data_IF_715401480542
#
_entry.id   IF_715401480542
#
_cell.length_a   1.000
_cell.length_b   1.000
_cell.length_c   1.000
_cell.angle_alpha   90.00
_cell.angle_beta   90.00
_cell.angle_gamma   90.00
#
_symmetry.space_group_name_H-M   'P 1'
#
loop_
_entity.id
_entity.type
_entity.pdbx_description
1 polymer ?
#
# COMPACT_ATOMS: atom_id res chain seq x y z
N UNK A 1 -44.34 -28.79 23.61
CA UNK A 1 -43.50 -27.86 23.04
C UNK A 1 -42.89 -27.02 22.69
N UNK A 2 -41.70 -26.76 22.58
CA UNK A 2 -40.98 -25.18 22.52
C UNK A 2 -40.36 -25.02 21.17
N UNK A 3 -40.32 -23.87 20.00
CA UNK A 3 -40.10 -24.24 18.81
C UNK A 3 -38.79 -22.95 19.46
N UNK A 4 -37.89 -23.67 19.55
CA UNK A 4 -36.23 -22.81 19.40
C UNK A 4 -36.20 -22.01 18.19
N UNK A 5 -36.47 -20.52 17.92
CA UNK A 5 -36.08 -19.72 17.46
C UNK A 5 -34.40 -19.14 16.93
N UNK A 6 -34.07 -19.92 16.46
CA UNK A 6 -32.47 -19.32 16.01
C UNK A 6 -32.06 -18.45 15.27
N UNK A 7 -32.07 -17.32 16.04
CA UNK A 7 -31.83 -15.89 15.54
C UNK A 7 -30.40 -16.09 14.79
N UNK A 8 -29.90 -16.70 13.61
CA UNK A 8 -28.34 -16.17 12.94
C UNK A 8 -28.34 -14.65 12.71
N UNK A 9 -27.71 -14.33 13.77
CA UNK A 9 -27.17 -12.95 13.76
C UNK A 9 -26.11 -12.88 12.38
N UNK A 10 -26.08 -12.67 10.96
CA UNK A 10 -25.40 -12.96 10.46
C UNK A 10 -24.73 -11.31 10.30
N UNK A 11 -23.28 -11.16 10.91
CA UNK A 11 -22.51 -10.16 10.54
C UNK A 11 -22.26 -9.87 9.73
N UNK A 12 -23.16 -9.01 8.74
CA UNK A 12 -22.87 -8.88 7.14
C UNK A 12 -21.61 -8.32 6.65
N UNK A 13 -20.04 -7.60 7.05
CA UNK A 13 -19.08 -7.20 6.48
C UNK A 13 -19.62 -5.95 5.50
N UNK A 14 -19.63 -4.74 5.49
CA UNK A 14 -20.17 -4.15 4.28
C UNK A 14 -19.19 -4.19 3.38
N UNK A 15 -19.36 -5.09 2.67
CA UNK A 15 -18.06 -5.38 1.02
C UNK A 15 -18.87 -3.95 0.22
N UNK A 16 -17.63 -3.55 -0.19
CA UNK A 16 -17.84 -2.68 -1.14
C UNK A 16 -17.65 -2.90 -2.92
N UNK A 17 -18.24 -1.78 -3.23
CA UNK A 17 -17.80 -2.02 -5.04
C UNK A 17 -16.49 -1.82 -5.14
N UNK A 18 -15.86 -3.28 -5.70
CA UNK A 18 -13.87 -3.28 -5.83
C UNK A 18 -13.92 -3.74 -7.28
N UNK A 19 -12.76 -3.11 -7.63
CA UNK A 19 -11.90 -3.52 -8.62
C UNK A 19 -10.08 -4.27 -8.23
N UNK A 20 -9.55 -4.56 -8.75
CA UNK A 20 -8.38 -5.19 -8.04
C UNK A 20 -7.38 -5.08 -9.27
N UNK A 21 -6.17 -4.56 -8.90
CA UNK A 21 -4.96 -4.35 -9.88
C UNK A 21 -3.85 -5.03 -9.22
N UNK A 22 -3.20 -6.20 -9.46
CA UNK A 22 -1.85 -7.21 -9.06
C UNK A 22 -0.89 -6.23 -9.71
N UNK A 23 0.23 -6.61 -8.89
CA UNK A 23 1.42 -5.98 -9.68
C UNK A 23 2.52 -6.49 -9.12
N UNK A 24 3.70 -6.50 -10.20
CA UNK A 24 4.63 -7.15 -9.64
C UNK A 24 5.70 -5.90 -9.44
N UNK A 25 6.96 -6.45 -8.17
CA UNK A 25 7.97 -5.76 -7.50
C UNK A 25 8.77 -5.27 -8.65
N UNK A 26 9.04 -4.18 -9.30
CA UNK A 26 10.33 -4.15 -10.14
C UNK A 26 11.55 -3.19 -9.83
N UNK A 27 11.33 -2.49 -8.70
CA UNK A 27 12.67 -1.74 -8.06
C UNK A 27 12.79 -2.22 -6.23
N UNK A 28 13.84 -2.15 -5.45
CA UNK A 28 13.55 -1.78 -4.53
C UNK A 28 14.81 -0.81 -4.31
N UNK A 29 14.62 0.43 -3.35
CA UNK A 29 15.47 1.46 -3.16
C UNK A 29 15.34 2.56 -2.45
N UNK A 30 16.39 3.45 -1.95
CA UNK A 30 16.26 4.42 -0.98
C UNK A 30 16.11 5.82 -1.40
N UNK A 31 15.19 6.08 -2.38
CA UNK A 31 14.41 6.81 -3.50
C UNK A 31 13.44 6.91 -2.36
N UNK A 32 12.99 8.38 -2.22
CA UNK A 32 11.60 9.09 -1.48
C UNK A 32 11.63 10.19 -2.14
N UNK A 33 10.39 10.24 -3.85
CA UNK A 33 9.82 11.25 -4.27
C UNK A 33 9.71 12.76 -3.97
N UNK A 34 9.76 12.86 -2.14
CA UNK A 34 8.54 13.46 -1.92
C UNK A 34 8.27 14.05 -0.79
N UNK A 35 9.54 13.31 0.77
CA UNK A 35 9.62 13.70 2.09
C UNK A 35 11.18 14.38 2.07
N UNK A 36 11.78 13.70 0.95
CA UNK A 36 12.86 13.93 0.77
C UNK A 36 13.02 14.24 -0.85
N UNK A 37 12.20 14.78 -1.56
CA UNK A 37 12.75 15.10 -3.08
C UNK A 37 14.27 15.19 -3.42
N UNK A 38 14.42 14.66 -4.97
CA UNK A 38 15.70 15.40 -4.80
C UNK A 38 17.02 14.53 -4.32
N UNK A 39 16.25 13.48 -2.94
CA UNK A 39 17.71 12.73 -2.29
C UNK A 39 17.08 10.57 -2.63
N UNK A 40 18.60 10.96 -2.36
CA UNK A 40 19.04 9.04 -1.76
C UNK A 40 19.16 8.93 -0.68
N UNK A 41 18.02 9.24 0.87
CA UNK A 41 17.99 9.29 1.91
C UNK A 41 17.43 8.60 2.71
N UNK A 42 16.48 7.33 2.01
CA UNK A 42 15.35 6.69 2.47
C UNK A 42 15.81 5.49 3.52
N UNK A 43 14.91 4.53 4.08
CA UNK A 43 15.16 3.02 4.38
C UNK A 43 14.60 2.48 3.23
N UNK A 44 14.32 1.19 2.65
CA UNK A 44 14.22 0.86 1.58
C UNK A 44 12.55 0.44 1.33
N UNK A 45 12.25 1.33 0.22
CA UNK A 45 11.13 0.81 0.20
C UNK A 45 10.70 -0.27 -1.12
N UNK A 46 10.11 -1.14 -1.57
CA UNK A 46 9.48 -1.86 -2.64
C UNK A 46 8.55 -1.11 -3.61
N UNK A 47 9.39 -0.71 -4.68
CA UNK A 47 8.09 -0.12 -5.58
C UNK A 47 7.73 -1.07 -6.41
N UNK A 48 6.40 -0.66 -7.22
CA UNK A 48 4.87 -1.20 -8.25
C UNK A 48 4.65 0.16 -8.58
N UNK A 49 3.84 -0.19 -9.74
CA UNK A 49 3.65 0.53 -10.73
C UNK A 49 4.47 0.80 -11.61
N UNK A 50 4.26 2.41 -12.00
CA UNK A 50 5.23 2.85 -13.41
C UNK A 50 6.71 3.07 -12.78
N UNK A 51 7.45 2.64 -13.78
CA UNK A 51 8.90 2.71 -13.77
C UNK A 51 9.93 4.20 -14.19
N UNK A 52 8.96 5.00 -14.33
CA UNK A 52 9.39 6.38 -14.71
C UNK A 52 9.57 6.67 -12.83
N UNK A 53 8.98 6.61 -12.28
CA UNK A 53 9.99 7.06 -10.71
C UNK A 53 11.31 7.27 -10.50
N UNK A 54 11.71 8.36 -9.80
CA UNK A 54 13.04 8.46 -9.90
C UNK A 54 13.15 9.16 -8.29
N UNK A 55 14.17 9.63 -8.11
CA UNK A 55 14.52 10.53 -6.55
C UNK A 55 13.15 11.90 -6.67
N UNK A 56 12.88 11.94 -7.44
CA UNK A 56 12.12 13.22 -7.63
C UNK A 56 10.61 13.34 -8.20
N UNK A 57 9.73 13.98 -7.52
CA UNK A 57 8.14 14.13 -7.73
C UNK A 57 7.65 14.09 -9.06
N UNK A 58 7.56 13.09 -9.44
CA UNK A 58 6.98 12.55 -10.92
C UNK A 58 5.41 13.19 -10.79
N UNK A 59 5.35 14.60 -11.82
CA UNK A 59 3.93 14.35 -12.16
C UNK A 59 3.07 13.50 -12.61
N UNK A 60 1.62 12.95 -12.70
CA UNK A 60 0.74 12.21 -13.82
C UNK A 60 1.35 11.77 -14.90
N UNK A 61 1.96 13.05 -15.97
CA UNK A 61 2.25 12.75 -17.34
C UNK A 61 3.39 12.18 -17.67
N UNK A 62 4.46 12.59 -16.28
CA UNK A 62 5.48 11.36 -16.42
C UNK A 62 5.34 10.10 -16.17
N UNK A 63 4.69 9.90 -15.23
CA UNK A 63 4.35 7.95 -14.96
C UNK A 63 3.73 7.37 -15.93
N UNK A 64 2.78 8.40 -16.95
CA UNK A 64 1.98 7.85 -17.91
C UNK A 64 3.39 7.63 -19.10
N UNK A 65 4.80 7.98 -18.80
CA UNK A 65 5.50 7.94 -20.07
C UNK A 65 6.55 6.50 -20.06
N UNK A 66 6.37 5.81 -18.58
CA UNK A 66 6.76 4.64 -18.25
C UNK A 66 6.42 3.44 -18.83
N UNK A 67 6.68 2.22 -17.94
CA UNK A 67 6.09 1.32 -17.84
C UNK A 67 5.86 0.58 -16.85
N UNK A 68 4.45 -0.01 -16.78
CA UNK A 68 4.00 -0.38 -15.87
C UNK A 68 4.72 -2.06 -15.29
N UNK A 69 4.41 -1.95 -14.12
CA UNK A 69 4.59 -3.42 -13.46
C UNK A 69 2.75 -3.84 -12.67
N UNK A 70 1.63 -3.24 -13.07
CA UNK A 70 0.55 -3.43 -12.42
C UNK A 70 0.10 -4.84 -14.40
N UNK A 71 -0.89 -5.59 -13.65
CA UNK A 71 -1.96 -6.03 -14.90
C UNK A 71 -2.35 -5.43 -15.68
N UNK A 72 -3.11 -3.85 -15.41
CA UNK A 72 -3.66 -3.09 -16.00
C UNK A 72 -2.90 -2.14 -16.83
N UNK A 73 -2.61 -1.80 -18.00
CA UNK A 73 -1.88 -1.12 -18.74
C UNK A 73 -2.23 0.40 -19.01
N UNK A 74 -3.36 0.91 -18.65
CA UNK A 74 -3.61 2.14 -18.09
C UNK A 74 -3.85 2.71 -16.73
N UNK A 75 -2.90 1.73 -15.59
CA UNK A 75 -2.60 2.16 -14.21
C UNK A 75 -1.16 2.40 -14.03
N UNK A 76 -0.93 3.50 -15.14
CA UNK A 76 0.39 3.94 -14.53
C UNK A 76 1.10 4.58 -13.19
N UNK A 77 -0.17 4.79 -12.20
CA UNK A 77 0.66 5.02 -10.74
C UNK A 77 1.62 4.73 -10.19
N UNK A 78 2.37 4.95 -9.35
CA UNK A 78 3.50 4.29 -8.37
C UNK A 78 2.66 4.32 -7.32
N UNK A 79 3.48 3.47 -6.75
CA UNK A 79 2.72 2.88 -5.14
C UNK A 79 3.86 3.05 -4.48
N UNK A 80 4.88 4.28 -4.11
CA UNK A 80 5.69 4.39 -3.23
C UNK A 80 5.06 6.18 -2.60
N UNK A 81 6.33 6.34 -1.54
CA UNK A 81 5.86 7.86 -0.77
C UNK A 81 6.12 9.07 -2.13
N UNK A 82 5.45 9.98 -2.30
CA UNK A 82 4.47 11.85 -1.50
C UNK A 82 3.74 12.23 -0.27
N UNK A 83 3.84 13.17 0.08
CA UNK A 83 3.70 14.03 1.22
C UNK A 83 3.04 15.31 1.42
N UNK A 84 2.93 15.86 1.94
CA UNK A 84 2.47 17.65 2.65
C UNK A 84 1.76 17.54 4.23
N UNK A 85 1.85 18.37 5.07
CA UNK A 85 3.66 18.68 6.03
C UNK A 85 3.22 18.77 7.24
N UNK A 86 2.32 17.94 8.03
CA UNK A 86 1.72 18.07 9.10
C UNK A 86 2.00 16.71 10.24
N UNK A 87 2.71 16.09 10.17
CA UNK A 87 3.27 14.77 11.14
C UNK A 87 4.77 14.40 10.81
N UNK A 88 5.57 14.25 11.56
CA UNK A 88 6.83 13.68 11.07
C UNK A 88 7.03 12.48 11.12
N UNK A 89 7.63 12.05 9.56
CA UNK A 89 8.27 10.94 9.20
C UNK A 89 7.22 9.29 8.55
N UNK A 90 7.31 8.67 7.94
CA UNK A 90 8.37 8.02 7.36
C UNK A 90 7.47 7.14 5.79
N UNK A 91 7.86 6.83 5.20
CA UNK A 91 7.54 6.42 3.88
C UNK A 91 8.02 5.11 2.89
N UNK A 92 7.00 4.97 1.75
CA UNK A 92 6.91 3.59 1.01
C UNK A 92 5.70 2.73 1.45
N UNK A 93 5.71 1.52 0.67
CA UNK A 93 5.70 0.24 1.61
C UNK A 93 7.06 -0.58 2.05
N UNK A 94 7.41 -0.25 3.52
CA UNK A 94 8.35 -0.39 3.73
C UNK A 94 8.48 -2.00 3.57
N UNK A 95 10.05 -2.43 2.78
CA UNK A 95 10.60 -3.30 2.42
C UNK A 95 10.41 -4.34 3.60
N UNK A 96 10.00 -5.45 3.75
CA UNK A 96 10.21 -6.61 5.04
C UNK A 96 11.42 -7.27 4.86
N UNK A 97 12.18 -7.68 5.82
CA UNK A 97 13.36 -8.41 5.97
C UNK A 97 13.16 -9.56 6.84
N UNK A 98 13.38 -11.08 6.75
CA UNK A 98 13.87 -11.64 7.35
C UNK A 98 15.62 -11.57 8.15
N UNK A 99 15.44 -11.49 9.83
CA UNK A 99 16.78 -10.59 10.46
C UNK A 99 16.76 -12.55 11.01
N UNK A 100 18.22 -12.90 10.24
CA UNK A 100 19.31 -14.20 10.99
C UNK A 100 20.69 -13.89 11.84
N UNK A 101 20.97 -12.20 12.31
CA UNK A 101 21.79 -11.93 13.30
C UNK A 101 21.46 -9.89 13.11
N UNK A 102 22.08 -9.59 13.63
CA UNK A 102 22.59 -8.00 13.88
C UNK A 102 22.65 -7.32 12.61
N UNK A 103 23.39 -7.65 11.65
CA UNK A 103 23.51 -7.20 10.39
C UNK A 103 23.05 -8.11 9.15
N UNK A 104 22.25 -9.09 9.74
CA UNK A 104 22.67 -10.32 8.19
C UNK A 104 20.62 -10.06 8.36
N UNK A 105 20.42 -9.69 7.42
CA UNK A 105 18.96 -8.96 6.65
C UNK A 105 18.59 -9.64 5.41
N UNK A 106 17.82 -11.11 5.48
CA UNK A 106 17.58 -11.69 4.11
C UNK A 106 16.04 -11.13 3.69
N UNK A 107 16.09 -10.28 2.27
CA UNK A 107 15.03 -9.60 1.70
C UNK A 107 13.67 -10.26 1.20
N UNK A 108 12.42 -9.95 1.77
CA UNK A 108 10.70 -10.91 1.54
C UNK A 108 10.38 -9.95 1.02
N UNK A 109 11.06 -10.71 -0.27
CA UNK A 109 10.39 -9.99 -1.88
C UNK A 109 8.39 -10.24 -1.48
N UNK A 110 7.65 -9.61 -1.77
CA UNK A 110 6.02 -9.46 -1.70
C UNK A 110 5.58 -10.84 -2.27
N UNK A 111 5.07 -12.04 -2.04
CA UNK A 111 4.09 -12.66 -3.28
C UNK A 111 3.46 -12.51 -3.78
N UNK A 112 2.35 -11.64 -2.94
CA UNK A 112 1.74 -11.02 -3.72
C UNK A 112 1.45 -9.76 -3.86
N UNK A 113 1.48 -8.41 -4.09
CA UNK A 113 1.30 -6.85 -4.18
C UNK A 113 -0.15 -6.94 -4.71
N UNK A 114 -1.03 -6.00 -4.12
CA UNK A 114 -2.71 -5.68 -5.12
C UNK A 114 -3.13 -4.57 -4.39
N UNK A 115 -3.46 -3.30 -5.35
CA UNK A 115 -4.02 -2.11 -5.15
C UNK A 115 -5.61 -2.76 -5.61
N UNK A 116 -6.48 -2.24 -4.34
CA UNK A 116 -8.04 -2.21 -4.23
C UNK A 116 -8.57 -1.18 -4.44
N UNK A 117 -9.81 -0.84 -5.07
CA UNK A 117 -10.21 0.62 -5.32
C UNK A 117 -11.79 0.59 -4.90
N UNK A 118 -12.05 0.41 -3.09
CA UNK A 118 -13.27 0.51 -2.57
C UNK A 118 -13.84 1.57 -2.39
N UNK A 119 -15.13 1.81 -2.69
CA UNK A 119 -15.99 2.73 -2.14
C UNK A 119 -16.47 3.21 -3.17
N UNK A 120 -16.19 3.11 -5.03
CA UNK A 120 -16.27 3.82 -6.18
C UNK A 120 -17.33 3.97 -5.92
N UNK A 121 -18.92 3.85 -5.64
CA UNK A 121 -20.49 4.11 -5.77
C UNK A 121 -20.21 5.14 -5.17
N UNK A 122 -18.76 5.76 -4.35
CA UNK A 122 -19.69 6.62 -3.43
C UNK A 122 -18.42 8.29 -3.71
N UNK A 123 -17.72 7.77 -4.76
CA UNK A 123 -16.67 9.08 -5.70
C UNK A 123 -17.37 9.78 -6.62
N UNK A 124 -16.95 10.98 -6.13
CA UNK A 124 -17.76 12.64 -6.70
C UNK A 124 -16.66 12.57 -7.89
N UNK A 125 -14.93 12.09 -7.71
CA UNK A 125 -14.51 12.69 -8.90
C UNK A 125 -13.53 11.10 -8.83
N UNK A 126 -12.60 11.58 -9.76
CA UNK A 126 -11.62 10.74 -10.99
C UNK A 126 -10.26 11.21 -9.72
N UNK A 127 -9.44 10.64 -9.43
CA UNK A 127 -8.24 10.96 -8.71
C UNK A 127 -7.35 12.18 -9.56
N UNK A 128 -7.55 13.68 -9.04
CA UNK A 128 -6.67 14.46 -9.94
C UNK A 128 -5.43 14.09 -10.95
N UNK A 129 -5.11 15.17 -11.57
CA UNK A 129 -3.48 14.44 -11.80
C UNK A 129 -2.93 15.18 -10.89
N UNK A 130 -1.63 14.65 -10.78
CA UNK A 130 -0.64 15.38 -9.47
C UNK A 130 -1.18 15.04 -8.63
N UNK A 131 -2.83 14.54 -8.26
CA UNK A 131 -2.69 13.96 -6.52
C UNK A 131 -2.06 12.72 -6.30
N UNK A 132 -1.85 12.34 -5.21
CA UNK A 132 -1.25 11.99 -4.35
C UNK A 132 -1.34 11.48 -2.54
N UNK A 133 -1.07 10.68 -2.25
CA UNK A 133 -1.45 10.79 -0.60
C UNK A 133 -0.85 9.75 0.22
N UNK A 134 -0.86 9.39 1.52
CA UNK A 134 -0.09 8.25 1.98
C UNK A 134 -1.00 7.89 2.98
N UNK A 135 -0.83 6.88 3.24
CA UNK A 135 -1.77 6.06 4.69
C UNK A 135 -0.52 5.41 5.21
N UNK A 136 -1.41 5.22 7.05
CA UNK A 136 -0.27 4.57 7.99
C UNK A 136 0.45 5.15 8.62
N UNK A 137 1.43 5.13 9.26
CA UNK A 137 2.40 5.72 10.28
C UNK A 137 3.59 5.42 10.50
N UNK A 138 5.21 5.49 9.61
CA UNK A 138 6.18 4.90 9.45
C UNK A 138 7.04 5.15 10.46
N UNK A 139 6.51 5.82 11.79
CA UNK A 139 7.67 6.37 13.12
C UNK A 139 6.76 5.17 14.05
N UNK A 140 5.53 4.74 13.92
CA UNK A 140 5.17 3.81 14.83
C UNK A 140 5.69 3.06 15.40
N UNK A 141 5.29 2.83 17.13
CA UNK A 141 6.15 1.78 17.90
C UNK A 141 5.16 1.14 18.42
N UNK A 142 4.00 1.79 18.79
CA UNK A 142 2.86 1.36 19.31
C UNK A 142 1.99 0.89 18.56
N UNK A 143 0.31 0.65 19.16
CA UNK A 143 -1.05 0.34 17.94
C UNK A 143 -1.33 1.78 18.64
N UNK A 144 -0.83 2.89 20.01
CA UNK A 144 -1.46 3.87 19.49
C UNK A 144 -0.78 4.74 18.60
N UNK A 145 -0.08 4.68 17.88
CA UNK A 145 0.49 5.56 17.15
C UNK A 145 -0.01 5.48 15.34
N UNK A 146 -1.13 4.09 15.66
CA UNK A 146 -1.58 3.65 14.32
C UNK A 146 -3.08 3.69 14.55
N UNK A 147 -3.63 5.08 13.18
CA UNK A 147 -4.67 5.29 13.40
C UNK A 147 -5.48 4.26 12.75
N UNK A 148 -6.22 2.85 13.18
CA UNK A 148 -6.74 2.38 12.71
C UNK A 148 -8.01 2.53 12.09
N UNK A 149 -8.59 3.24 12.57
CA UNK A 149 -10.43 3.79 12.51
C UNK A 149 -10.13 4.52 11.21
N UNK A 150 -9.31 4.89 10.47
CA UNK A 150 -9.26 5.37 9.01
C UNK A 150 -8.10 4.60 8.23
N UNK A 151 -6.58 3.90 8.62
CA UNK A 151 -6.33 3.65 7.99
C UNK A 151 -6.58 1.81 7.64
N UNK A 152 -7.57 1.17 8.96
CA UNK A 152 -7.98 -0.02 8.88
C UNK A 152 -6.47 -1.28 8.79
N UNK A 153 -5.26 -0.75 9.15
CA UNK A 153 -3.82 -1.56 8.93
C UNK A 153 -4.41 -2.73 10.51
N UNK A 154 -4.04 -4.11 9.65
CA UNK A 154 -4.60 -5.18 9.93
C UNK A 154 -3.24 -5.66 9.45
N UNK A 155 -2.62 -6.71 10.23
CA UNK A 155 -1.84 -8.03 9.80
C UNK A 155 -2.25 -8.82 10.49
N UNK A 156 -2.49 -10.22 9.60
CA UNK A 156 -2.84 -11.25 9.85
C UNK A 156 -2.24 -12.88 8.83
N UNK A 157 -3.03 -13.81 9.38
CA UNK A 157 -2.57 -15.06 8.75
C UNK A 157 -3.18 -15.93 7.55
N UNK A 158 -2.93 -15.70 6.38
CA UNK A 158 -3.63 -16.64 5.41
C UNK A 158 -3.62 -18.54 6.08
N UNK A 159 -4.64 -18.85 6.38
CA UNK A 159 -5.01 -20.38 6.66
C UNK A 159 -4.15 -21.04 7.99
N UNK A 160 -4.60 -21.73 8.20
CA UNK A 160 -3.56 -22.38 9.95
C UNK A 160 -4.14 -21.62 10.61
N UNK A 161 -3.29 -21.59 11.78
CA UNK A 161 -2.95 -20.86 13.15
C UNK A 161 -2.98 -19.49 13.05
N UNK A 162 -3.89 -18.54 13.65
CA UNK A 162 -4.15 -17.25 13.77
C UNK A 162 -4.60 -16.66 14.81
N UNK A 163 -3.81 -15.53 15.43
CA UNK A 163 -3.46 -14.72 16.98
C UNK A 163 -4.25 -13.60 16.65
N UNK A 164 -4.86 -13.06 15.80
CA UNK A 164 -5.38 -11.99 15.02
C UNK A 164 -6.53 -11.32 16.53
N UNK A 165 -6.84 -12.27 17.35
CA UNK A 165 -8.43 -11.91 17.88
C UNK A 165 -7.98 -11.32 19.48
N UNK A 166 -6.38 -11.61 19.63
CA UNK A 166 -5.41 -12.13 20.79
C UNK A 166 -4.44 -11.54 20.93
N UNK A 167 -4.07 -10.41 19.78
CA UNK A 167 -3.34 -9.27 19.50
C UNK A 167 -3.42 -7.43 19.11
N UNK A 168 -3.04 -6.71 18.96
CA UNK A 168 -3.19 -5.60 18.58
C UNK A 168 -3.27 -5.52 16.81
N UNK A 169 -4.31 -5.34 15.96
CA UNK A 169 -4.55 -5.62 14.74
C UNK A 169 -2.74 -5.35 13.76
N UNK A 170 -2.41 -4.01 14.00
CA UNK A 170 -1.21 -3.31 13.47
C UNK A 170 0.20 -4.54 13.94
N UNK A 171 -0.15 -5.43 15.25
CA UNK A 171 0.74 -5.94 14.99
C UNK A 171 1.27 -7.21 14.31
N UNK A 172 2.33 -7.15 14.15
CA UNK A 172 3.00 -8.82 12.76
C UNK A 172 2.04 -10.10 13.74
N UNK A 173 1.32 -11.00 13.16
CA UNK A 173 1.45 -12.44 13.74
C UNK A 173 2.53 -13.05 14.78
N UNK A 174 2.18 -13.23 15.50
CA UNK A 174 2.97 -14.02 16.83
C UNK A 174 2.84 -15.42 16.91
N UNK A 175 2.21 -16.43 15.52
CA UNK A 175 2.31 -17.48 15.32
C UNK A 175 2.99 -17.42 13.76
N UNK A 176 2.84 -18.67 13.89
CA UNK A 176 3.55 -19.29 12.37
C UNK A 176 2.47 -19.47 11.35
N UNK A 177 1.89 -18.28 10.15
CA UNK A 177 1.10 -18.74 9.33
C UNK A 177 1.23 -19.93 8.54
N UNK A 178 0.28 -20.72 8.00
CA UNK A 178 0.82 -22.21 7.62
C UNK A 178 0.63 -21.30 6.45
N UNK A 179 -0.17 -20.26 5.65
CA UNK A 179 -0.30 -20.09 4.61
C UNK A 179 0.81 -18.49 4.57
N UNK A 180 0.31 -17.32 3.88
CA UNK A 180 1.02 -16.17 3.53
C UNK A 180 0.63 -15.14 5.11
N UNK A 181 2.06 -14.86 5.18
CA UNK A 181 1.26 -13.08 6.18
C UNK A 181 0.61 -12.10 5.35
N UNK A 182 -0.60 -11.63 5.80
CA UNK A 182 -1.56 -10.76 4.66
C UNK A 182 -1.02 -9.61 5.82
N UNK A 183 -1.03 -8.52 5.19
CA UNK A 183 -1.58 -6.79 5.57
C UNK A 183 -2.06 -5.94 4.79
N UNK A 184 -3.26 -5.24 5.08
CA UNK A 184 -3.75 -4.34 4.53
C UNK A 184 -3.45 -2.95 4.83
N UNK A 185 -3.17 -1.80 3.99
CA UNK A 185 -4.01 -0.30 4.51
C UNK A 185 -4.85 0.14 3.67
N UNK A 186 -5.74 0.86 4.07
CA UNK A 186 -6.71 2.07 3.06
C UNK A 186 -5.85 3.38 3.50
N UNK A 187 -6.27 4.02 2.51
CA UNK A 187 -5.55 5.57 1.95
C UNK A 187 -6.97 6.57 2.22
N UNK A 188 -6.59 7.69 2.59
CA UNK A 188 -7.33 9.13 2.54
C UNK A 188 -8.40 8.72 0.73
N UNK A 189 -9.57 8.98 1.20
CA UNK A 189 -10.09 8.93 -0.38
C UNK A 189 -11.30 10.58 -0.33
N UNK A 190 -10.95 11.48 0.62
CA UNK A 190 -11.49 12.83 0.24
C UNK A 190 -9.88 13.70 -0.20
N UNK A 191 -10.23 14.32 -1.33
CA UNK A 191 -9.28 15.39 -2.00
C UNK A 191 -9.62 17.18 -2.00
N UNK A 192 -9.07 17.66 -1.14
CA UNK A 192 -9.13 19.32 -1.40
C UNK A 192 -8.81 19.47 -2.88
N UNK A 193 -9.71 19.74 -3.89
CA UNK A 193 -9.15 19.75 -5.61
C UNK A 193 -8.75 21.76 -5.87
N UNK A 194 -9.10 22.17 -5.03
CA UNK A 194 -8.27 23.57 -5.19
C UNK A 194 -6.93 23.15 -4.56
N UNK A 195 -6.26 22.59 -3.52
CA UNK A 195 -5.11 22.39 -3.49
C UNK A 195 -4.65 20.46 -3.01
N UNK A 196 -4.95 19.88 -3.98
CA UNK A 196 -4.31 18.42 -3.95
C UNK A 196 -3.29 17.70 -3.48
N UNK A 197 -2.29 18.69 -3.43
CA UNK A 197 -1.18 18.18 -2.83
C UNK A 197 -0.94 18.29 -1.50
N UNK A 198 -1.59 19.46 -0.93
CA UNK A 198 -1.71 19.31 0.86
C UNK A 198 -2.87 18.88 1.15
N UNK A 199 -3.79 18.65 1.04
CA UNK A 199 -5.24 18.23 1.73
C UNK A 199 -5.82 16.90 1.30
N UNK A 200 -5.34 15.74 1.85
CA UNK A 200 -5.67 14.57 1.38
C UNK A 200 -6.12 14.29 2.99
N UNK A 201 -8.19 14.14 3.23
CA UNK A 201 -8.14 12.95 4.54
C UNK A 201 -8.92 12.09 4.21
N UNK A 202 -9.02 11.25 4.83
CA UNK A 202 -9.23 9.69 5.00
C UNK A 202 -10.59 10.22 6.28
N UNK A 203 -12.19 9.54 5.26
CA UNK A 203 -13.10 9.93 6.07
C UNK A 203 -13.69 8.34 6.86
N UNK A 204 -13.43 8.38 8.06
CA UNK A 204 -13.48 7.52 8.71
C UNK A 204 -15.04 6.48 8.49
N UNK A 205 -15.08 5.50 8.32
CA UNK A 205 -16.46 4.51 7.83
C UNK A 205 -16.55 5.03 7.06
N UNK A 206 -16.49 5.61 5.84
CA UNK A 206 -16.79 5.65 5.02
C UNK A 206 -18.33 7.13 5.05
N UNK A 207 -17.86 8.23 5.89
CA UNK A 207 -18.99 9.23 6.23
C UNK A 207 -18.30 10.22 4.97
N UNK A 208 -19.19 11.19 5.29
CA UNK A 208 -18.66 12.43 3.80
C UNK A 208 -17.84 13.37 4.15
N UNK A 209 -17.11 13.45 3.04
CA UNK A 209 -16.24 14.46 2.92
C UNK A 209 -16.07 15.53 3.77
N UNK A 210 -14.87 16.51 4.08
CA UNK A 210 -15.51 17.42 5.06
C UNK A 210 -15.24 18.29 3.79
N UNK A 211 -16.52 19.77 4.11
CA UNK A 211 -16.36 21.21 3.26
C UNK A 211 -16.00 21.45 2.22
N UNK A 212 -15.73 21.27 0.96
CA UNK A 212 -14.81 21.77 0.13
C UNK A 212 -13.84 20.67 -0.53
N UNK A 213 -14.00 19.23 0.31
CA UNK A 213 -13.50 18.32 -0.38
C UNK A 213 -14.53 17.40 -1.26
N UNK A 214 -13.58 16.53 -1.97
CA UNK A 214 -14.42 16.05 -2.48
C UNK A 214 -14.02 14.45 -2.75
N UNK A 215 -14.89 13.20 -2.84
CA UNK A 215 -14.21 11.97 -2.78
C UNK A 215 -13.76 11.32 -4.03
N UNK A 216 -12.77 10.84 -3.67
CA UNK A 216 -11.94 9.99 -4.91
C UNK A 216 -12.37 8.51 -4.53
N UNK A 217 -12.38 7.29 -5.19
CA UNK A 217 -12.41 5.80 -4.69
C UNK A 217 -11.18 5.60 -3.66
N UNK A 218 -11.84 4.91 -2.39
CA UNK A 218 -10.70 4.35 -1.55
C UNK A 218 -9.81 3.72 -2.16
N UNK A 219 -8.42 3.85 -2.30
CA UNK A 219 -7.43 2.96 -2.44
C UNK A 219 -6.72 2.08 -0.98
N UNK A 220 -6.72 0.66 -1.28
CA UNK A 220 -6.69 0.14 -0.72
C UNK A 220 -5.50 -0.89 -0.77
N UNK A 221 -3.94 -0.76 -0.15
CA UNK A 221 -3.17 -2.13 -0.49
C UNK A 221 -3.65 -3.51 0.32
N UNK A 222 -3.38 -4.19 -0.15
CA UNK A 222 -3.44 -5.69 0.22
C UNK A 222 -1.83 -6.25 0.05
N UNK A 223 -1.18 -6.63 0.95
CA UNK A 223 0.20 -7.68 0.54
C UNK A 223 0.41 -8.56 1.15
N UNK A 224 1.06 -9.76 0.46
CA UNK A 224 0.79 -11.30 0.64
C UNK A 224 2.46 -11.38 0.93
N UNK A 225 3.03 -11.86 2.14
CA UNK A 225 4.45 -12.42 2.28
C UNK A 225 4.46 -13.81 2.53
N UNK A 226 5.15 -15.30 1.77
CA UNK A 226 5.70 -16.41 1.86
C UNK A 226 6.62 -16.30 2.45
N UNK A 227 6.87 -16.29 3.76
CA UNK A 227 7.94 -16.64 4.26
C UNK A 227 8.34 -17.65 4.78
N UNK A 228 7.77 -18.73 4.88
CA UNK A 228 7.42 -20.40 5.04
C UNK A 228 9.06 -21.24 4.56
N UNK A 229 9.37 -20.49 3.35
CA UNK A 229 10.90 -20.95 2.84
C UNK A 229 11.72 -20.34 3.60
N UNK A 230 11.84 -18.89 3.86
CA UNK A 230 13.22 -18.82 4.47
C UNK A 230 13.20 -18.04 6.32
N UNK A 231 12.03 -18.75 6.64
CA UNK A 231 11.91 -18.93 7.94
C UNK A 231 11.12 -21.01 8.11
N UNK A 232 12.01 -21.87 8.14
CA UNK A 232 11.63 -23.31 8.14
C UNK A 232 11.51 -24.19 9.29
N UNK A 233 11.58 -23.16 10.38
CA UNK A 233 11.47 -23.33 12.07
C UNK A 233 10.27 -22.57 12.45
N UNK A 234 10.05 -22.06 11.33
CA UNK A 234 8.46 -21.20 12.23
C UNK A 234 9.23 -20.00 13.41
N UNK A 235 8.35 -19.43 13.88
CA UNK A 235 8.33 -18.87 15.20
C UNK A 235 6.97 -18.81 16.03
N UNK A 236 6.77 -18.48 17.35
CA UNK A 236 5.84 -18.39 18.31
C UNK A 236 6.58 -16.76 19.32
N UNK A 237 5.62 -16.35 19.55
CA UNK A 237 6.24 -15.09 19.99
C UNK A 237 6.49 -13.84 18.82
N UNK A 238 7.31 -13.30 19.01
CA UNK A 238 8.41 -11.95 18.40
C UNK A 238 8.27 -13.02 16.47
N UNK A 239 7.69 -12.44 16.05
CA UNK A 239 8.67 -12.95 14.28
C UNK A 239 10.04 -12.23 14.07
N UNK A 240 10.81 -13.36 13.56
CA UNK A 240 12.27 -12.76 13.12
C UNK A 240 12.45 -11.53 12.08
N UNK A 241 11.22 -10.86 11.98
CA UNK A 241 10.69 -10.23 10.43
C UNK A 241 11.18 -8.65 10.85
N UNK A 242 11.56 -7.79 10.52
CA UNK A 242 11.77 -6.44 10.50
C UNK A 242 11.02 -5.60 9.07
N UNK A 243 10.39 -4.66 9.14
CA UNK A 243 10.31 -3.76 8.28
C UNK A 243 10.97 -2.85 8.23
N UNK A 244 11.75 -2.38 7.02
CA UNK A 244 12.57 -1.11 7.01
C UNK A 244 12.67 -0.08 7.73
N UNK A 245 11.42 0.46 8.30
CA UNK A 245 10.89 1.94 9.09
C UNK A 245 10.79 1.41 10.56
N UNK A 246 11.16 0.09 11.43
CA UNK A 246 10.93 -0.22 12.65
C UNK A 246 11.75 -1.57 13.04
N UNK A 247 11.02 -2.18 14.22
CA UNK A 247 11.57 -2.99 15.02
C UNK A 247 10.92 -4.74 14.61
N UNK A 248 12.29 -5.23 15.06
CA UNK A 248 11.66 -6.83 14.89
C UNK A 248 10.77 -7.10 15.75
N UNK A 249 9.93 -8.16 14.83
CA UNK A 249 8.59 -8.47 15.44
C UNK A 249 7.34 -7.47 15.01
N UNK A 250 7.79 -6.08 15.07
CA UNK A 250 6.72 -5.41 14.56
C UNK A 250 6.17 -5.04 13.40
N UNK A 251 4.50 -4.63 13.18
CA UNK A 251 3.91 -4.40 12.17
C UNK A 251 3.44 -2.74 12.05
N UNK A 252 3.99 -2.03 13.27
CA UNK A 252 3.11 -0.67 13.14
C UNK A 252 3.37 0.07 12.28
N UNK A 253 4.52 0.32 12.47
CA UNK A 253 5.26 1.06 11.04
C UNK A 253 5.09 0.86 9.92
N UNK A 254 4.18 -0.21 9.24
CA UNK A 254 3.79 -0.38 7.97
C UNK A 254 2.64 0.64 7.69
N UNK A 255 2.65 1.29 6.14
CA UNK A 255 2.36 2.51 5.52
C UNK A 255 2.92 1.95 4.29
N UNK A 256 2.10 3.02 3.22
CA UNK A 256 1.75 2.73 1.88
C UNK A 256 1.01 4.00 1.51
N UNK A 257 1.94 4.41 -0.08
CA UNK A 257 1.51 5.50 -0.33
C UNK A 257 1.56 5.90 -2.13
N UNK A 258 0.90 6.68 -2.35
CA UNK A 258 0.46 6.49 -3.86
C UNK A 258 0.61 7.94 -4.19
N UNK A 259 0.96 7.74 -5.71
CA UNK A 259 1.30 8.96 -6.89
C UNK A 259 -0.26 8.58 -8.22
N UNK A 260 -0.93 9.00 -8.08
CA UNK A 260 -1.51 9.28 -9.29
C UNK A 260 -0.97 9.33 -10.78
N UNK A 261 -1.03 7.99 -11.27
CA UNK A 261 -0.86 8.32 -13.23
C UNK A 261 -1.54 7.46 -13.69
N UNK A 262 -2.66 7.05 -13.56
CA UNK A 262 -3.82 6.56 -14.23
C UNK A 262 -4.27 7.34 -15.54
N UNK A 263 -4.60 6.59 -16.64
CA UNK A 263 -4.89 7.66 -17.34
C UNK A 263 -6.55 7.69 -17.52
N UNK A 264 -6.89 8.87 -17.65
CA UNK A 264 -8.39 9.66 -17.48
C UNK A 264 -9.31 9.19 -17.89
N UNK A 265 -9.56 8.37 -19.17
CA UNK A 265 -10.93 7.58 -19.97
C UNK A 265 -10.81 6.45 -19.18
N UNK A 266 -9.61 5.98 -18.30
CA UNK A 266 -9.74 4.69 -17.44
C UNK A 266 -10.30 4.82 -15.98
N UNK A 267 -9.78 6.36 -15.78
CA UNK A 267 -10.39 6.85 -14.30
C UNK A 267 -11.89 6.73 -14.70
N UNK A 268 -12.24 7.62 -15.57
CA UNK A 268 -13.90 7.86 -15.96
C UNK A 268 -14.33 6.44 -16.36
N UNK A 269 -13.91 5.58 -16.63
CA UNK A 269 -14.73 3.97 -16.55
C UNK A 269 -14.53 3.30 -15.42
N UNK A 270 -13.70 3.66 -14.40
CA UNK A 270 -13.23 3.08 -12.99
C UNK A 270 -14.57 3.72 -12.08
N UNK A 271 -15.21 4.50 -12.38
CA UNK A 271 -16.14 5.00 -12.08
C UNK A 271 -17.43 4.44 -12.32
N UNK A 272 -17.53 3.84 -13.21
CA UNK A 272 -18.93 3.09 -13.74
C UNK A 272 -19.11 1.96 -12.71
N UNK A 273 -18.23 1.24 -11.87
CA UNK A 273 -18.45 0.22 -10.77
C UNK A 273 -19.63 0.82 -9.93
N UNK A 274 -20.92 0.39 -10.36
CA UNK A 274 -22.08 1.07 -9.68
C UNK A 274 -22.66 0.41 -8.81
N UNK A 275 -21.79 -1.31 -8.69
CA UNK A 275 -22.33 -2.43 -8.25
C UNK A 275 -21.76 -2.75 -6.84
N UNK A 276 -22.11 -2.80 -5.64
CA UNK A 276 -21.21 -3.08 -4.56
C UNK A 276 -20.68 -4.40 -4.53
N UNK A 277 -21.33 -5.43 -5.64
CA UNK A 277 -21.26 -6.99 -5.39
C UNK A 277 -20.64 -7.59 -6.60
N UNK A 278 -20.50 -6.66 -7.92
CA UNK A 278 -19.72 -7.18 -9.01
C UNK A 278 -18.08 -6.52 -9.06
N UNK A 279 -17.31 -7.25 -9.60
CA UNK A 279 -15.80 -6.84 -9.94
C UNK A 279 -16.30 -6.18 -11.36
N UNK A 280 -15.52 -4.92 -11.18
CA UNK A 280 -15.64 -3.88 -12.90
C UNK A 280 -14.06 -4.33 -13.03
N UNK A 281 -13.55 -4.95 -14.46
CA UNK A 281 -12.52 -4.79 -15.51
C UNK A 281 -12.68 -3.27 -15.95
N UNK A 282 -11.39 -2.46 -15.24
CA UNK A 282 -11.10 -1.44 -15.74
C UNK A 282 -10.33 -0.75 -16.75
N UNK A 283 -11.05 -0.79 -18.05
CA UNK A 283 -10.62 -0.85 -19.52
C UNK A 283 -10.49 0.65 -19.99
N UNK A 284 -9.19 0.66 -20.80
CA UNK A 284 -9.37 2.34 -21.56
C UNK A 284 -8.49 1.82 -22.83
N UNK A 285 -8.12 2.97 -23.22
CA UNK A 285 -7.27 3.64 -24.03
C UNK A 285 -5.98 2.55 -24.33
N UNK A 286 -5.58 2.24 -23.89
CA UNK A 286 -4.21 1.28 -23.90
C UNK A 286 -4.48 0.11 -23.16
N UNK A 287 -5.86 -0.32 -23.64
CA UNK A 287 -5.98 -2.13 -23.81
C UNK A 287 -6.84 -2.29 -22.54
N UNK A 288 -6.93 -3.19 -22.33
CA UNK A 288 -8.29 -3.82 -21.51
C UNK A 288 -7.57 -4.42 -19.66
N UNK A 289 -8.13 -3.82 -19.01
CA UNK A 289 -7.87 -4.01 -17.73
C UNK A 289 -7.11 -4.48 -16.80
N UNK A 290 -6.85 -5.94 -17.26
CA UNK A 290 -5.88 -7.33 -16.93
C UNK A 290 -4.95 -7.81 -18.21
N UNK A 291 -5.13 -6.69 -19.18
CA UNK A 291 -4.14 -7.91 -20.64
C UNK A 291 -2.49 -7.58 -19.75
N UNK A 292 -2.69 -7.19 -18.97
CA UNK A 292 -0.61 -7.24 -18.55
C UNK A 292 0.32 -5.86 -19.26
N UNK A 293 1.53 -5.74 -19.02
CA UNK A 293 2.15 -4.91 -19.27
C UNK A 293 2.61 -5.51 -20.29
N UNK A 294 3.25 -4.68 -21.55
CA UNK A 294 3.55 -5.31 -23.17
C UNK A 294 5.26 -4.75 -22.65
N UNK A 295 5.79 -4.43 -22.03
CA UNK A 295 7.18 -3.98 -21.41
C UNK A 295 7.64 -4.21 -20.25
N UNK A 296 9.09 -4.01 -20.09
CA UNK A 296 9.81 -4.48 -18.86
C UNK A 296 10.02 -3.27 -18.06
N UNK A 297 9.60 -2.96 -16.61
CA UNK A 297 9.42 -1.99 -15.88
C UNK A 297 11.10 -2.47 -15.20
N UNK A 298 11.70 -0.96 -15.11
CA UNK A 298 13.45 -1.08 -14.51
C UNK A 298 13.58 0.18 -14.01
N UNK A 299 14.34 0.05 -12.54
CA UNK A 299 14.86 1.51 -12.29
C UNK A 299 15.73 1.99 -13.34
N UNK A 300 15.47 3.52 -12.93
CA UNK A 300 16.24 4.27 -14.21
C UNK A 300 17.30 5.17 -13.76
N UNK A 301 17.45 4.96 -12.33
CA UNK A 301 18.83 5.67 -11.89
C UNK A 301 19.66 4.44 -11.65
N UNK A 302 19.83 3.12 -12.19
CA UNK A 302 20.49 2.02 -11.10
C UNK A 302 22.07 2.34 -10.70
N UNK A 303 22.85 3.56 -11.25
CA UNK A 303 23.92 3.55 -10.57
C UNK A 303 24.06 4.24 -9.49
N UNK A 304 22.73 5.24 -8.83
CA UNK A 304 22.28 6.05 -8.14
C UNK A 304 21.57 5.55 -6.82
N UNK A 305 21.94 5.71 -6.17
CA UNK A 305 21.46 5.36 -4.27
C UNK A 305 21.64 3.72 -3.88
N UNK A 306 20.93 3.37 -3.52
CA UNK A 306 21.48 1.60 -3.10
C UNK A 306 20.16 1.12 -2.57
N UNK A 307 20.09 -0.14 -3.18
CA UNK A 307 18.88 -1.03 -2.72
C UNK A 307 19.33 -2.24 -1.59
N UNK A 308 20.56 -2.00 -1.28
CA UNK A 308 20.71 -2.69 -0.11
C UNK A 308 20.32 -1.81 1.11
N UNK A 309 19.87 -2.55 2.47
CA UNK A 309 19.45 -2.35 3.74
C UNK A 309 20.58 -1.77 4.69
N UNK A 310 21.50 -2.13 4.70
CA UNK A 310 22.74 -1.61 5.49
C UNK A 310 23.22 -0.33 4.94
N UNK A 311 23.51 0.04 3.35
CA UNK A 311 24.05 0.81 2.79
C UNK A 311 23.26 2.02 3.37
N UNK A 312 22.09 2.10 3.08
CA UNK A 312 20.44 2.85 3.43
C UNK A 312 20.67 3.30 4.48
N UNK A 313 20.67 2.95 5.61
CA UNK A 313 20.96 3.32 7.40
C UNK A 313 22.04 3.63 7.08
N UNK A 314 23.17 4.23 6.94
CA UNK A 314 24.01 4.39 6.93
C UNK A 314 24.26 6.11 5.80
N UNK A 315 23.53 5.80 4.72
CA UNK A 315 23.07 7.36 4.21
C UNK A 315 21.85 8.22 4.99
N UNK A 316 21.35 7.45 5.99
CA UNK A 316 19.89 8.22 6.62
C UNK A 316 20.80 8.79 7.65
N UNK A 317 21.96 8.09 8.41
CA UNK A 317 22.44 9.08 9.26
C UNK A 317 23.74 10.00 8.59
N UNK A 318 24.65 9.79 7.79
CA UNK A 318 25.75 10.62 7.20
C UNK A 318 25.07 12.11 6.87
N UNK A 319 23.97 12.58 7.23
CA UNK A 319 23.12 13.96 6.93
C UNK A 319 22.37 14.05 7.48
#
# INVERSE_FOLDING_TARGET
MIPLVVVTCTLAAVVTAYTDIRHKRFMIKNIDPIVYPGQYRSHMHSFFGSDAVTKDLSTTAELQKGCASGENPNDLSVYCKPSIPSWKSTKGIPTLYYVRGPNDFVEVNPGMFSTYYENIDKAEIPYPQDFFAIAGNATARSQSDVNEGTTGLTWWCENGPEDRQNRNRALMPRVTCSGNIQVILRFPDCVKTSNIKNYAYAAANGGRCPAGMKRVPQLRFSVRYNVRSLIPKGWSGAPPLKLACGEVGEGYCFHGDFINGWFDDAQKNLLKATSRNQWLRVDGARGEGKAGTTCGPKDREPTKGTSDYITSVDMMTMS
#
